data_IF_548727982913
#
_entry.id   IF_548727982913
#
_cell.length_a   1.000
_cell.length_b   1.000
_cell.length_c   1.000
_cell.angle_alpha   90.00
_cell.angle_beta   90.00
_cell.angle_gamma   90.00
#
_symmetry.space_group_name_H-M   'P 1'
#
loop_
_entity.id
_entity.type
_entity.pdbx_description
1 polymer ?
#
# COMPACT_ATOMS: atom_id res chain seq x y z
N UNK A 1 -9.83 -6.32 -11.06
CA UNK A 1 -9.55 -6.67 -9.91
C UNK A 1 -10.80 -6.85 -9.09
N UNK A 2 -11.37 -5.50 -7.77
CA UNK A 2 -12.51 -5.14 -7.30
C UNK A 2 -13.69 -5.90 -7.66
N UNK A 3 -13.72 -5.03 -8.88
CA UNK A 3 -15.35 -5.59 -9.78
C UNK A 3 -15.41 -7.08 -10.35
N UNK A 4 -14.31 -7.94 -10.77
CA UNK A 4 -14.25 -8.90 -11.02
C UNK A 4 -14.48 -9.57 -9.82
N UNK A 5 -14.11 -9.70 -8.65
CA UNK A 5 -14.35 -10.56 -7.32
C UNK A 5 -15.83 -10.28 -6.94
N UNK A 6 -16.10 -9.27 -6.81
CA UNK A 6 -17.54 -8.43 -6.57
C UNK A 6 -18.31 -9.59 -7.25
N UNK A 7 -18.41 -9.48 -8.59
CA UNK A 7 -19.34 -10.26 -9.50
C UNK A 7 -18.92 -11.90 -9.49
N UNK A 8 -17.75 -12.55 -8.79
CA UNK A 8 -17.88 -13.87 -8.44
C UNK A 8 -18.09 -14.21 -7.41
N UNK A 9 -18.46 -13.04 -6.46
CA UNK A 9 -19.27 -13.29 -4.83
C UNK A 9 -21.02 -13.00 -5.17
N UNK A 10 -21.40 -13.10 -6.44
CA UNK A 10 -22.96 -12.77 -6.68
C UNK A 10 -23.05 -11.27 -5.89
N UNK A 11 -22.26 -10.25 -5.87
CA UNK A 11 -23.05 -9.24 -5.30
C UNK A 11 -22.96 -8.41 -6.71
N UNK A 12 -24.74 -7.79 -6.89
CA UNK A 12 -25.27 -6.96 -7.88
C UNK A 12 -24.13 -5.71 -8.31
N UNK A 13 -24.24 -5.55 -9.33
CA UNK A 13 -23.67 -4.64 -10.14
C UNK A 13 -24.32 -3.20 -9.30
N UNK A 14 -24.90 -3.20 -9.41
CA UNK A 14 -25.30 -1.59 -8.75
C UNK A 14 -25.14 -1.11 -7.23
N UNK A 15 -25.34 -2.53 -6.29
CA UNK A 15 -24.53 -2.56 -5.12
C UNK A 15 -23.09 -1.94 -4.83
N UNK A 16 -22.26 -2.95 -5.92
CA UNK A 16 -20.72 -2.50 -5.47
C UNK A 16 -20.21 -1.11 -6.15
N UNK A 17 -20.85 -0.96 -6.95
CA UNK A 17 -20.50 0.53 -7.91
C UNK A 17 -20.61 1.53 -6.78
N UNK A 18 -22.07 1.31 -6.19
CA UNK A 18 -22.30 2.23 -4.97
C UNK A 18 -21.43 3.11 -3.87
N UNK A 19 -21.05 1.70 -3.59
CA UNK A 19 -19.95 1.32 -2.47
C UNK A 19 -18.75 2.01 -2.43
N UNK A 20 -18.65 1.42 -4.16
CA UNK A 20 -16.88 2.00 -4.53
C UNK A 20 -16.85 3.54 -4.77
N UNK A 21 -18.21 4.03 -4.73
CA UNK A 21 -17.65 5.37 -5.30
C UNK A 21 -18.27 6.17 -3.67
N UNK A 22 -19.21 5.56 -2.98
CA UNK A 22 -19.20 5.85 -1.80
C UNK A 22 -18.11 5.80 -0.67
N UNK A 23 -16.58 4.96 -1.02
CA UNK A 23 -15.72 4.76 -0.51
C UNK A 23 -14.44 5.83 -0.61
N UNK A 24 -15.12 5.74 -2.06
CA UNK A 24 -13.80 7.08 -2.75
C UNK A 24 -14.13 8.52 -2.32
N UNK A 25 -15.92 8.92 -1.83
CA UNK A 25 -15.88 10.15 -1.46
C UNK A 25 -15.96 10.28 0.38
N UNK A 26 -15.50 9.09 0.91
CA UNK A 26 -15.47 8.80 2.13
C UNK A 26 -14.35 9.96 2.97
N UNK A 27 -14.87 10.85 3.35
CA UNK A 27 -14.34 12.03 4.27
C UNK A 27 -13.45 11.69 5.47
N UNK A 28 -13.83 10.41 5.76
CA UNK A 28 -12.87 9.84 7.28
C UNK A 28 -11.66 8.77 6.16
N UNK A 29 -11.48 9.05 4.92
CA UNK A 29 -10.67 7.84 4.68
C UNK A 29 -9.74 9.17 3.89
N UNK A 30 -8.63 9.22 4.43
CA UNK A 30 -7.48 10.05 4.02
C UNK A 30 -6.52 9.50 2.89
N UNK A 31 -6.44 10.68 1.84
CA UNK A 31 -5.46 9.70 1.04
C UNK A 31 -4.06 10.38 1.48
N UNK A 32 -4.06 11.39 2.69
CA UNK A 32 -2.96 12.12 3.14
C UNK A 32 -1.75 10.44 3.83
N UNK A 33 -0.58 11.14 3.74
CA UNK A 33 0.28 9.64 4.35
C UNK A 33 -0.04 9.76 5.89
N UNK A 34 -0.07 8.19 6.51
CA UNK A 34 -0.79 7.65 7.83
C UNK A 34 0.56 8.22 8.39
N UNK A 35 0.39 9.30 10.00
CA UNK A 35 1.53 9.45 10.96
C UNK A 35 0.88 8.46 12.01
N UNK A 36 1.99 7.70 12.48
CA UNK A 36 1.99 6.51 13.30
C UNK A 36 2.28 6.82 14.93
N UNK A 37 1.62 6.43 15.80
CA UNK A 37 2.39 6.73 16.90
C UNK A 37 3.62 6.34 17.60
N UNK A 38 3.99 5.30 16.97
CA UNK A 38 5.23 5.20 17.16
C UNK A 38 5.99 4.54 15.99
N UNK A 39 7.30 4.33 16.23
CA UNK A 39 8.39 4.16 15.35
C UNK A 39 8.22 2.19 14.56
N UNK A 40 7.85 1.51 15.34
CA UNK A 40 7.86 0.35 15.45
C UNK A 40 6.45 -0.16 14.69
N UNK A 41 5.43 0.94 14.32
CA UNK A 41 4.11 0.74 13.81
C UNK A 41 4.46 0.78 12.92
N UNK A 42 5.38 1.99 12.46
CA UNK A 42 5.69 2.62 11.24
C UNK A 42 6.45 1.42 10.44
N UNK A 43 7.50 0.76 11.02
CA UNK A 43 8.39 -0.28 10.54
C UNK A 43 7.47 -1.33 9.80
N UNK A 44 6.61 -1.72 10.70
CA UNK A 44 5.84 -3.14 10.71
C UNK A 44 4.55 -2.54 9.65
N UNK A 45 4.61 -1.30 9.06
CA UNK A 45 3.44 -0.76 8.17
C UNK A 45 4.75 -1.25 7.07
N UNK A 46 5.33 -0.24 6.68
CA UNK A 46 6.31 -0.08 5.68
C UNK A 46 6.76 -1.59 4.79
N UNK A 47 6.78 -2.88 5.38
CA UNK A 47 7.14 -4.26 5.33
C UNK A 47 6.09 -4.81 5.01
N UNK A 48 4.45 -4.27 5.58
CA UNK A 48 3.33 -5.31 5.15
C UNK A 48 2.68 -4.01 3.66
N UNK A 49 3.00 -2.98 4.04
CA UNK A 49 2.68 -2.23 2.48
C UNK A 49 3.49 -2.74 1.40
N UNK A 50 4.44 -2.65 1.46
CA UNK A 50 5.59 -3.13 0.46
C UNK A 50 5.09 -4.75 -0.35
N UNK A 51 5.00 -5.31 0.55
CA UNK A 51 4.23 -6.44 0.36
C UNK A 51 3.43 -6.78 -0.71
N UNK A 52 1.99 -5.80 0.15
CA UNK A 52 1.08 -5.24 -0.85
C UNK A 52 1.44 -4.71 -2.21
N UNK A 53 2.30 -3.88 -2.18
CA UNK A 53 2.48 -3.17 -3.42
C UNK A 53 2.87 -3.84 -4.48
N UNK A 54 3.86 -4.99 -3.84
CA UNK A 54 4.54 -5.84 -5.13
C UNK A 54 3.52 -7.11 -4.98
N UNK A 55 2.48 -7.10 -4.98
CA UNK A 55 1.76 -8.30 -5.16
C UNK A 55 1.33 -8.78 -6.57
N UNK A 56 1.84 -7.88 -7.95
CA UNK A 56 1.80 -8.44 -8.76
C UNK A 56 3.55 -8.29 -9.28
N UNK A 57 4.45 -8.31 -8.91
CA UNK A 57 5.71 -8.60 -8.82
C UNK A 57 6.38 -7.11 -9.40
N UNK A 58 5.48 -6.01 -9.58
CA UNK A 58 5.84 -4.83 -10.01
C UNK A 58 5.51 -3.53 -8.71
N UNK A 59 6.77 -2.72 -8.37
CA UNK A 59 5.98 -1.53 -8.05
C UNK A 59 6.01 -0.21 -8.31
N UNK A 60 4.55 0.19 -8.46
CA UNK A 60 4.16 1.43 -8.86
C UNK A 60 4.87 2.73 -8.45
N UNK A 61 5.21 3.14 -9.09
CA UNK A 61 5.81 4.36 -8.76
C UNK A 61 5.00 5.92 -7.66
N UNK A 62 3.83 5.53 -7.97
CA UNK A 62 3.18 6.49 -7.15
C UNK A 62 2.83 5.54 -5.78
N UNK A 63 2.58 4.42 -5.43
CA UNK A 63 2.70 3.81 -4.50
C UNK A 63 4.13 3.46 -3.80
N UNK A 64 5.10 3.54 -4.15
CA UNK A 64 6.82 4.14 -3.82
C UNK A 64 6.57 5.40 -3.01
N UNK A 65 5.88 6.18 -4.15
CA UNK A 65 6.18 7.91 -3.56
C UNK A 65 5.24 8.33 -2.59
N UNK A 66 4.05 7.39 -2.22
CA UNK A 66 3.05 7.26 -1.69
C UNK A 66 3.70 6.71 -0.14
N UNK A 67 4.44 5.91 0.31
CA UNK A 67 4.89 4.87 1.54
C UNK A 67 6.71 5.89 1.14
N UNK A 68 7.07 6.18 0.89
CA UNK A 68 7.96 7.01 0.86
C UNK A 68 7.43 8.69 1.72
N UNK A 69 6.44 9.33 1.20
CA UNK A 69 5.91 10.44 2.17
C UNK A 69 5.56 10.03 3.50
N UNK A 70 5.08 8.67 3.60
CA UNK A 70 4.52 7.77 4.68
C UNK A 70 5.81 7.26 5.91
N UNK A 71 6.69 6.84 4.87
CA UNK A 71 7.65 6.91 6.05
C UNK A 71 8.28 8.32 6.40
N UNK A 72 8.69 9.47 5.10
CA UNK A 72 9.06 10.58 5.78
C UNK A 72 8.29 11.46 7.32
N UNK A 73 7.27 11.73 7.07
CA UNK A 73 6.21 12.12 8.40
C UNK A 73 6.45 11.54 9.47
N UNK A 74 6.96 10.07 9.31
CA UNK A 74 7.05 9.53 10.27
C UNK A 74 8.83 9.50 11.21
N UNK A 75 9.53 10.58 10.81
CA UNK A 75 10.59 10.40 10.89
C UNK A 75 11.76 9.18 10.56
N UNK A 76 11.25 8.37 9.69
CA UNK A 76 12.36 7.71 8.75
C UNK A 76 12.72 8.84 6.85
N UNK A 77 14.25 8.68 7.37
CA UNK A 77 14.45 9.33 6.37
C UNK A 77 14.48 9.25 5.03
N UNK A 78 14.88 9.60 4.02
CA UNK A 78 14.41 8.95 2.33
C UNK A 78 15.48 8.30 2.29
N UNK A 79 16.60 8.04 2.52
CA UNK A 79 18.41 6.93 2.08
C UNK A 79 17.55 5.99 3.09
N UNK A 80 17.41 5.78 4.35
CA UNK A 80 16.52 4.99 5.09
C UNK A 80 15.04 3.92 4.09
N UNK A 81 14.07 4.40 3.79
CA UNK A 81 13.17 4.45 3.11
C UNK A 81 13.99 3.47 1.82
N UNK A 82 14.82 4.01 1.13
CA UNK A 82 15.56 3.49 -0.22
C UNK A 82 16.07 2.38 0.18
N UNK A 83 16.65 2.25 1.50
CA UNK A 83 17.33 0.97 1.99
C UNK A 83 16.31 -0.26 2.03
N UNK A 84 15.65 0.29 3.02
CA UNK A 84 14.47 -0.82 3.09
C UNK A 84 13.50 -1.35 1.60
N UNK A 85 13.74 -0.69 0.76
CA UNK A 85 13.26 -0.63 -0.34
C UNK A 85 13.81 -2.04 -1.27
N UNK A 86 15.23 -1.56 -0.94
CA UNK A 86 16.17 -2.16 -1.63
C UNK A 86 16.61 -3.32 -0.70
N UNK A 87 16.40 -3.83 0.19
CA UNK A 87 16.70 -4.80 0.90
C UNK A 87 15.18 -5.76 0.78
N UNK A 88 14.20 -5.40 0.34
CA UNK A 88 12.80 -6.06 -0.34
C UNK A 88 13.01 -6.62 -1.32
N UNK A 89 13.31 -5.91 -1.82
CA UNK A 89 13.41 -6.34 -3.55
C UNK A 89 14.49 -7.53 -4.19
N UNK A 90 15.58 -7.72 -2.84
CA UNK A 90 16.87 -8.36 -2.83
C UNK A 90 16.43 -9.39 -2.27
N UNK A 91 15.15 -9.84 -1.18
CA UNK A 91 14.94 -10.58 -0.93
C UNK A 91 13.94 -11.20 -1.65
N UNK A 92 13.18 -10.90 -2.86
CA UNK A 92 12.45 -11.34 -3.53
C UNK A 92 12.86 -12.20 -4.80
N UNK A 93 14.29 -11.35 -5.07
CA UNK A 93 14.80 -11.77 -6.11
C UNK A 93 15.83 -12.94 -5.61
N UNK A 94 16.24 -13.18 -4.78
CA UNK A 94 16.72 -14.47 -3.92
C UNK A 94 15.25 -15.55 -3.89
N UNK A 95 14.22 -15.51 -3.27
CA UNK A 95 13.09 -16.20 -3.37
C UNK A 95 12.63 -16.86 -4.99
N UNK A 96 13.14 -16.01 -5.68
CA UNK A 96 12.64 -16.58 -7.32
C UNK A 96 13.47 -16.58 -8.02
N UNK A 97 14.80 -17.51 -7.68
CA UNK A 97 15.78 -17.82 -8.17
C UNK A 97 16.29 -19.49 -7.37
#
# INVERSE_FOLDING_TARGET
>A
VIRDVATRLGFSRDFYEEVLKNLMINENISDNPLMFSSPAITQIFLDEALKLAYIDSDLARAEIDWLRKTAEINGIAHNQFNDYVNDFLTRKKEEAA
#
